data_IF_779204807467
#
_entry.id   IF_779204807467
#
_cell.length_a   1.000
_cell.length_b   1.000
_cell.length_c   1.000
_cell.angle_alpha   90.00
_cell.angle_beta   90.00
_cell.angle_gamma   90.00
#
_symmetry.space_group_name_H-M   'P 1'
#
loop_
_entity.id
_entity.type
_entity.pdbx_description
1 polymer ?
#
# COMPACT_ATOMS: atom_id res chain seq x y z
N UNK A 1 38.34 6.69 -2.54
CA UNK A 1 37.63 7.08 -3.66
C UNK A 1 35.89 6.86 -3.42
N UNK A 2 35.37 8.31 -3.77
CA UNK A 2 33.98 8.36 -3.37
C UNK A 2 33.62 7.47 -5.02
N UNK A 3 32.22 6.26 -4.85
CA UNK A 3 31.62 6.24 -6.07
C UNK A 3 30.96 7.34 -6.80
N UNK A 4 30.57 7.62 -8.15
CA UNK A 4 30.06 8.71 -8.66
C UNK A 4 28.38 8.42 -7.99
N UNK A 5 27.76 9.71 -7.87
CA UNK A 5 26.23 9.99 -7.19
C UNK A 5 25.40 8.66 -8.01
N UNK A 6 25.70 8.58 -9.19
CA UNK A 6 24.60 7.74 -9.52
C UNK A 6 24.62 6.54 -9.47
N UNK A 7 25.70 5.68 -9.11
CA UNK A 7 25.90 4.41 -8.65
C UNK A 7 25.29 4.06 -7.23
N UNK A 8 25.06 5.84 -6.27
CA UNK A 8 24.70 5.48 -5.21
C UNK A 8 23.35 5.23 -5.20
N UNK A 9 22.93 6.09 -5.85
CA UNK A 9 21.27 6.51 -6.29
C UNK A 9 20.72 4.86 -6.94
N UNK A 10 21.29 4.07 -7.98
CA UNK A 10 21.12 3.18 -8.11
C UNK A 10 20.91 1.97 -6.96
N UNK A 11 22.24 2.03 -6.43
CA UNK A 11 22.11 0.91 -5.02
C UNK A 11 20.83 1.40 -3.88
N UNK A 12 20.61 2.70 -3.71
CA UNK A 12 19.71 3.04 -2.88
C UNK A 12 18.44 2.85 -3.09
N UNK A 13 17.95 2.57 -5.02
CA UNK A 13 16.94 2.28 -5.37
C UNK A 13 16.77 0.26 -5.46
N UNK A 14 17.74 -0.04 -5.28
CA UNK A 14 17.67 -1.33 -5.40
C UNK A 14 17.65 -2.11 -3.58
N UNK A 15 18.21 -0.87 -2.53
CA UNK A 15 17.60 -1.21 -1.07
C UNK A 15 16.20 -1.04 -0.86
N UNK A 16 15.65 -0.45 -1.35
CA UNK A 16 14.01 0.33 -1.46
C UNK A 16 13.07 -1.09 -1.99
N UNK A 17 14.18 -1.25 -3.07
CA UNK A 17 12.84 -2.69 -3.13
C UNK A 17 13.08 -3.62 -2.26
N UNK A 18 14.05 -3.79 -1.96
CA UNK A 18 13.49 -5.27 -0.67
C UNK A 18 12.83 -4.31 0.85
N UNK A 19 12.63 -3.35 1.15
CA UNK A 19 12.06 -2.74 1.77
C UNK A 19 10.88 -2.86 1.29
N UNK A 20 10.00 -1.82 0.15
CA UNK A 20 9.33 -2.36 -0.13
C UNK A 20 8.18 -3.34 -0.51
N UNK A 21 8.72 -4.45 -0.96
CA UNK A 21 9.04 -5.82 -1.06
C UNK A 21 8.34 -6.36 0.14
N UNK A 22 9.17 -6.27 0.88
CA UNK A 22 8.73 -6.82 2.33
C UNK A 22 8.00 -6.20 3.36
N UNK A 23 7.37 -4.88 3.15
CA UNK A 23 6.32 -4.43 3.58
C UNK A 23 5.12 -4.46 3.37
N UNK A 24 4.80 -4.58 1.76
CA UNK A 24 4.10 -5.45 1.35
C UNK A 24 3.45 -6.36 0.94
N UNK A 25 4.38 -7.59 0.91
CA UNK A 25 3.99 -8.76 1.82
C UNK A 25 3.37 -9.02 3.33
N UNK A 26 3.92 -8.36 3.76
CA UNK A 26 3.61 -8.10 5.27
C UNK A 26 1.86 -7.79 5.51
N UNK A 27 1.70 -6.37 4.86
CA UNK A 27 0.58 -6.33 4.67
C UNK A 27 -0.84 -7.08 3.87
N UNK A 28 -0.24 -7.75 2.49
CA UNK A 28 -0.87 -9.20 2.25
C UNK A 28 -1.22 -9.95 2.31
N UNK A 29 0.10 -10.53 3.38
CA UNK A 29 0.27 -11.72 3.79
C UNK A 29 -0.73 -11.75 5.48
N UNK A 30 -1.31 -10.80 6.05
CA UNK A 30 -1.86 -10.69 7.25
C UNK A 30 -3.31 -11.91 6.88
N UNK A 31 -2.72 -12.36 8.71
CA UNK A 31 -4.11 -13.70 8.71
C UNK A 31 -5.83 -13.08 8.93
N UNK A 32 -5.66 -11.81 9.14
CA UNK A 32 -6.80 -11.33 8.76
C UNK A 32 -7.29 -11.40 6.84
N UNK A 33 -8.24 -12.27 6.76
CA UNK A 33 -8.64 -11.94 5.39
C UNK A 33 -9.18 -10.38 5.01
N UNK A 34 -9.69 -9.94 5.77
CA UNK A 34 -10.12 -8.63 5.66
C UNK A 34 -9.40 -7.05 5.68
N UNK A 35 -8.22 -7.37 6.42
CA UNK A 35 -7.53 -6.54 6.23
C UNK A 35 -6.19 -6.64 4.80
N UNK A 36 -6.09 -7.81 4.50
CA UNK A 36 -5.09 -8.19 3.19
C UNK A 36 -6.44 -7.33 1.57
N UNK A 37 -7.24 -7.80 1.90
CA UNK A 37 -8.43 -6.87 1.34
C UNK A 37 -8.41 -5.62 0.99
N UNK A 38 -8.40 -5.01 2.07
CA UNK A 38 -8.28 -3.60 1.93
C UNK A 38 -7.00 -3.08 1.68
N UNK A 39 -6.20 -4.06 2.20
CA UNK A 39 -4.64 -3.40 1.17
C UNK A 39 -4.45 -3.62 -0.22
N UNK A 40 -5.20 -4.61 -0.72
CA UNK A 40 -4.94 -4.94 -2.06
C UNK A 40 -5.68 -3.85 -2.73
N UNK A 41 -6.77 -3.41 -2.38
CA UNK A 41 -7.50 -1.71 -3.04
C UNK A 41 -6.76 -1.07 -2.36
N UNK A 42 -5.63 -0.45 -1.51
CA UNK A 42 -5.36 0.44 -1.26
C UNK A 42 -3.78 0.86 -2.46
N UNK A 43 -3.35 -0.43 -2.62
CA UNK A 43 -1.53 -0.88 -3.55
C UNK A 43 -2.55 -0.60 -5.02
N UNK A 44 -3.89 -1.10 -5.24
CA UNK A 44 -4.20 -1.20 -7.19
C UNK A 44 -4.86 0.70 -7.01
N UNK A 45 -5.39 0.95 -6.08
CA UNK A 45 -5.84 2.13 -6.51
C UNK A 45 -4.57 3.32 -6.58
N UNK A 46 -3.76 2.86 -5.62
CA UNK A 46 -2.14 3.97 -5.81
C UNK A 46 -1.52 3.66 -7.10
N UNK A 47 -1.04 2.05 -7.44
CA UNK A 47 -0.63 1.60 -8.95
C UNK A 47 -1.53 2.26 -9.96
N UNK A 48 -2.78 2.68 -9.92
CA UNK A 48 -3.70 2.82 -11.26
C UNK A 48 -3.01 4.31 -11.91
N UNK A 49 -2.51 4.98 -10.86
CA UNK A 49 -1.89 6.25 -11.42
C UNK A 49 -3.23 6.90 -11.59
N UNK A 50 -4.92 7.11 -10.97
CA UNK A 50 -5.94 8.35 -10.93
C UNK A 50 -5.58 8.96 -10.51
N UNK A 51 -5.79 10.27 -11.12
CA UNK A 51 -5.37 11.52 -10.75
C UNK A 51 -7.07 11.99 -10.82
N UNK A 52 -7.79 12.08 -8.94
CA UNK A 52 -8.60 12.90 -8.81
C UNK A 52 -8.52 14.02 -8.58
N UNK A 53 -9.17 15.16 -9.00
CA UNK A 53 -9.24 16.69 -8.20
C UNK A 53 -7.93 17.11 -7.85
N UNK A 54 -6.63 16.49 -8.95
CA UNK A 54 -5.37 17.25 -9.14
C UNK A 54 -4.44 16.33 -7.89
N UNK A 55 -5.25 15.31 -6.96
CA UNK A 55 -4.46 14.75 -6.30
C UNK A 55 -3.99 13.54 -6.76
N UNK A 56 -2.52 13.67 -6.30
CA UNK A 56 -2.38 12.16 -7.00
C UNK A 56 -2.65 11.12 -6.52
N UNK A 57 -2.54 9.58 -6.99
CA UNK A 57 -3.58 8.05 -6.80
C UNK A 57 -2.97 7.92 -5.57
N UNK A 58 -2.17 7.79 -4.36
CA UNK A 58 -1.71 7.66 -3.45
C UNK A 58 -2.27 7.91 -2.24
N UNK A 59 -2.90 9.52 -2.42
CA UNK A 59 -3.98 9.31 -1.42
C UNK A 59 -5.03 8.99 -1.72
N UNK A 60 -5.55 8.80 -2.97
CA UNK A 60 -6.95 8.13 -2.99
C UNK A 60 -6.51 6.74 -2.53
N UNK A 61 -5.62 6.38 -2.55
CA UNK A 61 -5.36 4.42 -2.44
C UNK A 61 -5.57 4.09 -0.72
N UNK A 62 -4.95 5.46 -0.44
CA UNK A 62 -5.01 5.29 1.51
C UNK A 62 -6.43 5.70 1.49
N UNK A 63 -7.14 6.31 0.96
CA UNK A 63 -8.35 6.65 1.79
C UNK A 63 -9.23 5.64 0.83
N UNK A 64 -9.55 5.03 -0.21
CA UNK A 64 -9.90 3.59 -0.72
C UNK A 64 -9.76 2.42 0.00
N UNK A 65 -8.51 2.34 0.96
CA UNK A 65 -7.65 0.81 1.56
C UNK A 65 -8.71 1.42 2.96
N UNK A 66 -8.30 2.63 3.39
CA UNK A 66 -8.87 2.78 4.90
C UNK A 66 -10.16 2.85 4.64
N UNK A 67 -11.17 3.00 3.63
CA UNK A 67 -12.16 2.87 3.36
C UNK A 67 -13.19 1.77 3.52
N UNK A 68 -12.00 0.65 3.07
CA UNK A 68 -12.56 -0.50 2.83
C UNK A 68 -12.51 -1.47 3.88
N UNK A 69 -11.12 -1.45 4.69
CA UNK A 69 -10.70 -1.77 6.22
C UNK A 69 -11.71 -1.45 7.22
N UNK A 70 -12.48 -0.02 7.08
CA UNK A 70 -13.46 0.77 8.10
C UNK A 70 -15.00 -0.58 7.97
N UNK A 71 -15.17 -0.25 6.19
CA UNK A 71 -16.27 -1.04 6.03
C UNK A 71 -16.43 -2.88 6.19
N UNK A 72 -15.12 -3.32 6.43
CA UNK A 72 -15.35 -4.69 6.68
C UNK A 72 -15.17 -5.34 7.47
N UNK A 73 -14.55 -4.28 8.62
CA UNK A 73 -14.59 -4.26 10.18
C UNK A 73 -16.14 -4.14 10.69
N UNK A 74 -17.12 -2.59 10.36
CA UNK A 74 -17.91 -2.50 10.94
C UNK A 74 -18.97 -3.81 10.43
N UNK A 75 -18.97 -4.19 9.44
CA UNK A 75 -19.72 -4.98 8.91
C UNK A 75 -19.43 -6.20 9.69
N UNK A 76 -18.25 -6.94 10.11
CA UNK A 76 -17.99 -7.71 10.83
C UNK A 76 -18.36 -7.95 12.65
N UNK A 77 -18.61 -6.36 12.84
CA UNK A 77 -18.89 -6.38 14.31
C UNK A 77 -20.55 -6.29 14.32
N UNK A 78 -21.21 -5.90 13.07
CA UNK A 78 -22.82 -5.71 12.92
C UNK A 78 -23.24 -7.71 13.23
N UNK A 79 -22.45 -8.39 12.66
CA UNK A 79 -22.86 -9.60 12.61
C UNK A 79 -22.80 -10.70 13.89
N UNK A 80 -22.06 -9.39 14.85
CA UNK A 80 -22.24 -10.50 16.09
C UNK A 80 -22.75 -10.37 17.10
N UNK A 81 -24.11 -9.66 16.83
CA UNK A 81 -25.22 -9.06 17.39
C UNK A 81 -26.31 -10.36 16.76
#
# INVERSE_FOLDING_TARGET
>A
AALPVSWIQMLAGLALLSTIGGSLYQALHNERERERDAAVVAFLVTASGLTLVGIGSAFWGLIAGGVCYVVLNLIADRNRY
#
